data_IF_197264065392
#
_entry.id   IF_197264065392
#
_cell.length_a   1.000
_cell.length_b   1.000
_cell.length_c   1.000
_cell.angle_alpha   90.00
_cell.angle_beta   90.00
_cell.angle_gamma   90.00
#
_symmetry.space_group_name_H-M   'P 1'
#
loop_
_entity.id
_entity.type
_entity.pdbx_description
1 polymer ?
#
# COMPACT_ATOMS: atom_id res chain seq x y z
N UNK A 1 1.34 -12.67 6.50
CA UNK A 1 1.97 -10.72 6.57
C UNK A 1 1.70 -10.60 5.33
N UNK A 2 1.38 -8.92 5.04
CA UNK A 2 0.78 -8.82 3.97
C UNK A 2 1.90 -7.52 4.13
N UNK A 3 2.81 -7.46 3.65
CA UNK A 3 3.81 -6.01 3.53
C UNK A 3 4.12 -5.34 2.10
N UNK A 4 3.51 -5.68 1.18
CA UNK A 4 3.73 -5.57 -0.13
C UNK A 4 2.81 -5.76 -1.37
N UNK A 5 2.38 -4.88 -2.34
CA UNK A 5 1.79 -5.58 -3.39
C UNK A 5 2.59 -6.54 -4.40
N UNK A 6 2.35 -7.70 -4.71
CA UNK A 6 3.23 -9.16 -4.97
C UNK A 6 3.19 -8.48 -6.69
N UNK A 7 2.32 -8.47 -7.27
CA UNK A 7 2.61 -7.73 -8.93
C UNK A 7 3.17 -6.71 -8.82
N UNK A 8 3.64 -5.48 -8.30
CA UNK A 8 4.66 -4.90 -8.87
C UNK A 8 5.88 -4.62 -7.76
N UNK A 9 5.79 -5.80 -6.79
CA UNK A 9 7.10 -5.60 -5.71
C UNK A 9 7.53 -4.32 -5.04
N UNK A 10 6.02 -3.72 -4.98
CA UNK A 10 5.97 -2.67 -4.25
C UNK A 10 5.72 -2.57 -2.62
N UNK A 11 6.72 -2.52 -1.76
CA UNK A 11 6.35 -2.59 -0.43
C UNK A 11 5.75 -1.50 0.39
N UNK A 12 4.54 -1.48 1.14
CA UNK A 12 3.96 -0.18 2.23
C UNK A 12 4.86 0.07 2.64
N UNK A 13 6.12 0.35 3.27
CA UNK A 13 7.08 0.74 3.83
C UNK A 13 7.66 2.07 2.81
N UNK A 14 7.85 1.31 1.23
CA UNK A 14 8.39 2.36 -0.25
C UNK A 14 7.42 3.20 -0.11
N UNK A 15 5.92 2.88 -0.26
CA UNK A 15 4.86 3.46 -0.78
C UNK A 15 4.80 4.64 0.71
N UNK A 16 4.89 4.26 2.17
CA UNK A 16 4.43 5.41 2.60
C UNK A 16 5.55 6.23 2.40
N UNK A 17 7.07 6.11 2.37
CA UNK A 17 8.28 7.40 2.18
C UNK A 17 7.79 8.20 1.11
N UNK A 18 7.37 7.53 -0.34
CA UNK A 18 6.93 8.36 -1.21
C UNK A 18 6.06 9.07 -1.20
N UNK A 19 4.75 8.92 -0.32
CA UNK A 19 4.14 10.07 0.35
C UNK A 19 4.16 10.95 1.29
N UNK A 20 5.56 10.73 1.72
CA UNK A 20 5.94 11.71 3.32
C UNK A 20 7.22 12.65 1.99
N UNK A 21 7.81 11.97 0.94
CA UNK A 21 8.72 12.63 1.11
C UNK A 21 7.93 13.95 -0.33
N UNK A 22 6.24 13.40 -0.97
CA UNK A 22 5.76 14.22 -2.19
C UNK A 22 4.66 14.93 -1.33
N UNK A 23 4.83 15.01 0.02
CA UNK A 23 3.64 15.31 0.52
C UNK A 23 1.96 15.23 0.22
N UNK A 24 2.40 13.17 -0.14
CA UNK A 24 0.97 13.18 -0.62
C UNK A 24 -0.41 12.27 0.66
N UNK A 25 -1.16 12.60 0.64
CA UNK A 25 -2.13 11.96 1.59
C UNK A 25 -3.59 11.54 0.85
N UNK A 26 -3.79 10.84 -0.59
CA UNK A 26 -4.76 9.90 -0.86
C UNK A 26 -4.04 9.33 -1.42
N UNK A 27 -4.98 7.83 -2.25
CA UNK A 27 -4.68 7.07 -2.62
C UNK A 27 -4.17 7.25 -4.07
N UNK A 28 -5.41 8.35 -4.46
CA UNK A 28 -5.32 8.51 -5.84
C UNK A 28 -3.90 9.54 -6.52
N UNK A 29 -3.30 10.40 -5.53
CA UNK A 29 -2.24 11.13 -5.67
C UNK A 29 -1.12 9.92 -5.34
N UNK A 30 -1.09 8.69 -4.38
CA UNK A 30 0.09 7.90 -4.43
C UNK A 30 -0.26 7.16 -5.88
N UNK A 31 -1.21 6.73 -6.88
CA UNK A 31 -1.42 6.00 -7.25
C UNK A 31 -0.99 6.99 -8.99
N UNK A 32 -0.65 8.01 -9.03
CA UNK A 32 0.07 8.95 -10.18
C UNK A 32 1.11 9.18 -9.96
N UNK A 33 1.36 8.31 -8.87
CA UNK A 33 3.34 8.59 -8.68
C UNK A 33 4.06 7.27 -8.59
N UNK A 34 3.54 6.44 -8.25
CA UNK A 34 3.64 4.79 -8.18
C UNK A 34 2.73 3.66 -9.41
N UNK A 35 3.12 2.95 -9.47
CA UNK A 35 2.51 1.68 -10.37
C UNK A 35 1.95 0.85 -9.33
N UNK A 36 1.29 0.02 -8.43
CA UNK A 36 0.12 -1.03 -7.64
C UNK A 36 -0.86 -0.60 -7.63
N UNK A 37 -1.43 -2.25 -7.17
CA UNK A 37 -2.97 -2.20 -7.26
C UNK A 37 -3.79 -2.07 -8.43
N UNK A 38 -3.13 -2.27 -9.69
CA UNK A 38 -3.49 -2.12 -11.04
C UNK A 38 -4.10 -3.82 -11.55
N UNK A 39 -3.27 -4.97 -10.80
CA UNK A 39 -2.98 -6.18 -11.86
C UNK A 39 -4.18 -6.57 -10.77
N UNK A 40 -3.58 -7.57 -9.24
CA UNK A 40 -4.81 -8.30 -8.96
C UNK A 40 -5.13 -7.81 -7.66
N UNK A 41 -5.26 -6.25 -7.39
CA UNK A 41 -5.62 -5.61 -6.72
C UNK A 41 -5.97 -6.10 -5.38
N UNK A 42 -5.36 -6.80 -4.94
CA UNK A 42 -5.26 -7.37 -3.64
C UNK A 42 -4.48 -6.53 -2.26
N UNK A 43 -3.35 -5.67 -3.24
CA UNK A 43 -2.79 -4.78 -2.03
C UNK A 43 -3.65 -3.54 -1.62
N UNK A 44 -4.53 -3.33 -2.49
CA UNK A 44 -5.66 -2.01 -2.03
C UNK A 44 -6.14 -1.85 -1.26
N UNK A 45 -6.85 -2.65 -0.21
CA UNK A 45 -7.82 -2.64 1.04
C UNK A 45 -6.61 -2.52 2.03
N UNK A 46 -5.14 -2.81 1.82
CA UNK A 46 -4.06 -2.50 2.82
C UNK A 46 -3.31 -1.21 2.55
N UNK A 47 -3.54 -0.44 1.05
CA UNK A 47 -3.23 0.66 0.90
C UNK A 47 -3.62 1.51 1.85
N UNK A 48 -5.21 1.43 1.74
CA UNK A 48 -5.87 1.99 2.23
C UNK A 48 -5.58 2.30 3.75
N UNK A 49 -5.62 1.10 4.57
CA UNK A 49 -5.37 1.20 6.04
C UNK A 49 -3.94 1.38 6.06
N UNK A 50 -3.12 1.58 5.37
CA UNK A 50 -1.63 2.32 5.76
C UNK A 50 -1.73 4.00 5.68
N UNK A 51 -2.68 4.51 4.44
CA UNK A 51 -3.16 5.84 4.42
C UNK A 51 -3.51 6.05 5.73
N UNK A 52 -4.31 5.52 6.25
CA UNK A 52 -4.93 5.62 7.25
C UNK A 52 -4.51 5.67 9.07
N UNK A 53 -3.98 4.53 8.77
CA UNK A 53 -3.22 4.03 10.22
C UNK A 53 -1.76 4.30 10.48
N UNK A 54 -0.57 4.88 8.60
CA UNK A 54 0.36 4.43 8.66
C UNK A 54 1.25 3.26 9.08
N UNK A 55 0.80 1.92 8.94
CA UNK A 55 1.23 0.76 9.37
C UNK A 55 1.29 0.34 7.84
N UNK A 56 2.59 -0.37 7.74
CA UNK A 56 3.27 -1.13 7.01
C UNK A 56 2.53 -2.62 6.55
N UNK A 57 2.32 -3.05 7.53
CA UNK A 57 2.40 -4.75 8.09
C UNK A 57 1.20 -5.48 8.34
N UNK A 58 0.35 -5.81 7.59
CA UNK A 58 -0.78 -6.38 7.99
C UNK A 58 -0.90 -8.12 8.22
N UNK A 59 -1.47 -8.48 9.15
CA UNK A 59 -1.80 -9.79 9.36
C UNK A 59 -2.75 -10.36 8.62
N UNK A 60 -2.86 -11.30 8.31
CA UNK A 60 -4.10 -11.89 7.36
C UNK A 60 -4.39 -13.02 7.87
N UNK A 61 -5.66 -12.75 8.84
CA UNK A 61 -6.01 -14.11 9.47
C UNK A 61 -6.68 -15.24 8.46
N UNK A 62 -5.89 -16.17 8.68
CA UNK A 62 -6.36 -17.28 8.11
C UNK A 62 -7.97 -17.39 9.07
N UNK A 63 -8.82 -18.14 8.34
CA UNK A 63 -10.15 -18.62 8.65
C UNK A 63 -9.89 -20.04 9.03
N UNK A 64 -9.94 -20.36 10.57
CA UNK A 64 -10.08 -21.35 10.71
C UNK A 64 -11.26 -22.25 9.99
#
# INVERSE_FOLDING_TARGET
MVTKCVCFGKTFAELKAVMQQRNLRTFEQLKSEVAFGENCQLCVAYIHKMIETGQTAFQVKAIE
#
